data_IF_467914119220
#
_entry.id   IF_467914119220
#
_cell.length_a   1.000
_cell.length_b   1.000
_cell.length_c   1.000
_cell.angle_alpha   90.00
_cell.angle_beta   90.00
_cell.angle_gamma   90.00
#
_symmetry.space_group_name_H-M   'P 1'
#
loop_
_entity.id
_entity.type
_entity.pdbx_description
1 polymer ?
#
# COMPACT_ATOMS: atom_id res chain seq x y z
N UNK A 1 0.09 -1.73 16.77
CA UNK A 1 1.51 -1.39 17.67
C UNK A 1 2.04 -0.04 16.82
N UNK A 2 1.92 0.84 17.60
CA UNK A 2 2.31 2.21 17.43
C UNK A 2 3.59 2.22 16.50
N UNK A 3 5.12 1.52 16.61
CA UNK A 3 5.86 1.72 16.14
C UNK A 3 5.69 1.29 14.63
N UNK A 4 4.87 0.64 14.26
CA UNK A 4 4.70 -0.26 12.77
C UNK A 4 4.01 0.96 12.42
N UNK A 5 3.30 1.56 12.63
CA UNK A 5 2.02 2.88 12.39
C UNK A 5 3.29 3.85 11.99
N UNK A 6 4.11 4.33 12.78
CA UNK A 6 5.46 5.46 12.82
C UNK A 6 6.02 5.19 11.49
N UNK A 7 6.95 3.51 11.32
CA UNK A 7 7.17 3.91 10.35
C UNK A 7 6.52 3.64 8.83
N UNK A 8 5.12 3.08 8.69
CA UNK A 8 4.76 3.34 7.96
C UNK A 8 4.38 5.03 7.60
N UNK A 9 3.64 5.80 8.56
CA UNK A 9 4.14 6.72 8.18
C UNK A 9 4.93 7.14 7.27
N UNK A 10 6.35 7.18 8.05
CA UNK A 10 7.67 7.65 7.60
C UNK A 10 7.89 7.25 6.10
N UNK A 11 7.50 6.25 5.93
CA UNK A 11 7.89 5.92 4.89
C UNK A 11 6.64 6.50 3.75
N UNK A 12 5.37 6.52 3.96
CA UNK A 12 4.56 7.14 2.94
C UNK A 12 4.59 8.70 2.83
N UNK A 13 4.84 9.59 4.03
CA UNK A 13 5.21 11.00 4.16
C UNK A 13 6.31 11.37 2.74
N UNK A 14 7.75 10.88 3.32
CA UNK A 14 8.82 11.02 2.60
C UNK A 14 8.40 11.35 0.97
N UNK A 15 7.53 10.42 0.62
CA UNK A 15 7.49 10.45 -1.01
C UNK A 15 6.39 11.49 -1.31
N UNK A 16 5.84 12.38 -0.13
CA UNK A 16 5.38 13.83 -1.18
C UNK A 16 6.31 15.10 -0.34
N UNK A 17 7.03 15.04 -1.55
CA UNK A 17 8.20 16.14 -1.27
C UNK A 17 7.54 17.65 -1.78
N UNK A 18 8.21 18.66 -1.99
CA UNK A 18 7.29 19.83 -2.39
C UNK A 18 7.29 20.37 -3.71
N UNK A 19 8.17 19.22 -4.79
CA UNK A 19 8.06 18.89 -5.93
C UNK A 19 6.76 18.13 -6.57
N UNK A 20 6.37 17.19 -5.36
CA UNK A 20 5.12 16.23 -5.52
C UNK A 20 4.11 16.17 -4.32
N UNK A 21 3.46 17.14 -4.15
CA UNK A 21 2.13 17.67 -3.19
C UNK A 21 1.09 16.43 -3.74
N UNK A 22 0.81 16.05 -2.07
CA UNK A 22 -0.58 15.65 -2.50
C UNK A 22 -1.46 16.84 -2.28
N UNK A 23 -2.90 16.72 -2.71
CA UNK A 23 -3.89 17.77 -2.70
C UNK A 23 -4.82 16.67 -1.55
N UNK A 24 -5.48 17.49 -0.61
CA UNK A 24 -6.44 17.19 0.24
C UNK A 24 -7.75 16.86 0.05
N UNK A 25 -8.48 16.59 -0.37
CA UNK A 25 -9.82 15.82 -0.70
C UNK A 25 -10.24 17.32 -1.34
N UNK A 26 -9.52 18.28 -2.43
CA UNK A 26 -9.77 19.16 -2.72
C UNK A 26 -10.49 20.84 -1.86
N UNK A 27 -10.58 20.45 -0.29
CA UNK A 27 -10.19 21.03 0.45
C UNK A 27 -9.57 22.54 0.59
N UNK A 28 -8.71 22.56 -0.78
CA UNK A 28 -7.71 23.71 -1.34
C UNK A 28 -6.30 23.62 -0.42
N UNK A 29 -5.84 23.01 0.29
CA UNK A 29 -4.53 22.64 1.17
C UNK A 29 -4.17 21.54 -0.05
N UNK A 30 -2.48 21.43 -0.01
CA UNK A 30 -1.96 20.49 -0.45
C UNK A 30 -1.08 20.11 1.10
N UNK A 31 -0.35 19.00 0.98
CA UNK A 31 -0.01 18.79 2.13
C UNK A 31 1.40 18.15 1.32
N UNK A 32 2.75 18.23 1.82
CA UNK A 32 4.32 17.92 1.58
C UNK A 32 5.02 17.79 2.71
N UNK A 33 6.29 16.86 2.80
CA UNK A 33 7.21 16.65 3.49
C UNK A 33 8.39 17.00 2.98
N UNK A 34 8.69 18.25 3.79
CA UNK A 34 9.83 19.45 3.13
C UNK A 34 11.35 18.63 4.51
N UNK A 35 12.05 18.02 3.43
CA UNK A 35 13.50 17.41 4.75
C UNK A 35 14.28 18.19 4.83
N UNK A 36 14.73 19.17 4.21
CA UNK A 36 15.45 20.39 4.32
C UNK A 36 14.78 21.32 5.39
N UNK A 37 13.70 21.41 5.73
CA UNK A 37 13.33 22.14 6.96
C UNK A 37 13.75 21.40 8.26
N UNK A 38 14.27 22.58 9.60
CA UNK A 38 14.79 22.16 10.66
C UNK A 38 13.99 21.25 11.74
N UNK A 39 13.00 22.25 11.68
CA UNK A 39 11.81 21.82 13.07
C UNK A 39 10.48 20.74 12.62
N UNK A 40 10.02 21.65 11.13
CA UNK A 40 8.06 21.36 11.36
C UNK A 40 8.40 20.58 9.52
N UNK A 41 8.85 19.49 9.50
CA UNK A 41 9.06 19.21 8.45
C UNK A 41 7.39 18.44 7.84
N UNK A 42 6.61 18.02 8.31
CA UNK A 42 5.31 17.59 7.84
C UNK A 42 4.52 19.18 7.62
N UNK A 43 4.15 19.68 6.32
CA UNK A 43 3.69 21.18 5.88
C UNK A 43 2.52 21.12 4.78
N UNK A 44 1.65 21.82 4.86
CA UNK A 44 0.96 22.46 4.45
C UNK A 44 0.72 23.64 3.37
N UNK A 45 0.18 23.66 2.71
CA UNK A 45 0.24 24.70 1.69
C UNK A 45 -1.17 24.97 1.20
N UNK A 46 -1.80 26.30 1.73
CA UNK A 46 -3.26 26.69 1.36
C UNK A 46 -3.08 27.39 -0.34
N UNK A 47 -3.80 26.60 -1.13
CA UNK A 47 -4.06 27.36 -2.25
C UNK A 47 -5.38 28.12 -2.97
N UNK A 48 -6.14 28.53 -2.27
CA UNK A 48 -7.42 28.93 -1.99
C UNK A 48 -6.93 30.54 -2.09
N UNK A 49 -6.78 31.33 -2.37
CA UNK A 49 -6.56 32.79 -2.71
C UNK A 49 -5.17 33.06 -2.53
N UNK A 50 -4.41 33.94 -1.40
CA UNK A 50 -3.16 34.01 -1.42
C UNK A 50 -3.00 32.47 -0.71
N UNK A 51 -1.39 32.44 -1.33
CA UNK A 51 -0.84 31.00 -1.11
C UNK A 51 0.09 31.59 -0.06
N UNK A 52 -0.08 30.61 1.12
CA UNK A 52 0.60 30.58 2.32
C UNK A 52 1.36 29.15 2.79
N UNK A 53 2.35 28.81 3.52
CA UNK A 53 2.53 27.67 3.83
C UNK A 53 2.65 27.57 5.49
N UNK A 54 1.99 26.41 5.90
CA UNK A 54 2.40 26.72 7.39
C UNK A 54 2.28 25.04 8.20
N UNK A 55 3.10 24.89 9.17
CA UNK A 55 3.50 23.60 9.48
C UNK A 55 2.00 23.10 9.88
N UNK A 56 1.84 21.60 9.71
CA UNK A 56 0.74 20.29 10.01
C UNK A 56 0.45 20.67 11.32
N UNK A 57 1.11 20.70 11.90
CA UNK A 57 1.10 20.83 13.74
C UNK A 57 0.36 22.02 14.13
N UNK A 58 0.57 23.32 13.52
CA UNK A 58 -0.32 24.30 13.29
C UNK A 58 -1.76 24.88 12.58
N UNK A 59 -2.16 23.50 11.52
CA UNK A 59 -3.46 23.72 11.13
C UNK A 59 -4.93 22.93 12.04
N UNK A 60 -5.68 23.27 11.65
CA UNK A 60 -6.93 22.75 12.33
C UNK A 60 -6.79 21.53 12.51
N UNK A 61 -7.19 20.77 14.28
CA UNK A 61 -7.55 19.60 14.15
C UNK A 61 -8.08 18.27 12.70
N UNK A 62 -9.16 18.97 12.09
CA UNK A 62 -9.55 18.10 10.99
C UNK A 62 -7.98 17.84 9.99
N UNK A 63 -7.58 18.99 9.87
CA UNK A 63 -6.72 18.81 8.95
C UNK A 63 -5.28 17.39 9.61
N UNK A 64 -5.35 18.41 10.97
CA UNK A 64 -3.89 17.24 11.68
C UNK A 64 -4.90 15.64 11.82
N UNK A 65 -6.04 15.46 11.91
CA UNK A 65 -6.57 13.85 11.52
C UNK A 65 -6.75 13.88 10.25
N UNK A 66 -7.08 14.55 9.18
CA UNK A 66 -6.99 13.93 7.89
C UNK A 66 -6.31 13.71 7.12
N UNK A 67 -4.94 14.80 6.85
CA UNK A 67 -4.00 14.47 6.18
C UNK A 67 -3.04 13.26 6.25
N UNK A 68 -2.58 12.36 7.79
CA UNK A 68 -1.90 11.27 7.78
C UNK A 68 -2.60 10.16 7.57
N UNK A 69 -3.67 10.13 7.64
CA UNK A 69 -5.01 9.04 6.78
C UNK A 69 -4.79 9.14 5.74
N UNK A 70 -5.06 10.30 4.82
CA UNK A 70 -5.11 10.38 3.32
C UNK A 70 -3.69 9.95 2.80
N UNK A 71 -2.64 10.45 3.34
CA UNK A 71 -1.09 9.99 2.85
C UNK A 71 -1.09 8.73 3.25
N UNK A 72 -1.20 8.29 3.85
CA UNK A 72 -1.32 6.63 4.19
C UNK A 72 -2.56 5.62 3.17
N UNK A 73 -3.40 6.08 3.08
CA UNK A 73 -4.29 5.32 2.00
C UNK A 73 -3.59 5.49 0.52
N UNK A 74 -3.21 6.98 0.19
CA UNK A 74 -3.28 7.56 -1.29
C UNK A 74 -1.81 6.36 -1.64
N UNK A 75 -0.44 6.61 -0.56
CA UNK A 75 0.53 5.74 -0.40
C UNK A 75 0.69 4.89 -0.97
N UNK A 76 -0.27 3.62 -0.17
CA UNK A 76 -0.06 2.27 0.46
C UNK A 76 -1.13 1.91 -0.50
N UNK A 77 -1.96 2.21 -1.22
CA UNK A 77 -3.00 1.69 -2.47
C UNK A 77 -2.61 2.36 -3.51
N UNK A 78 -1.34 3.10 -4.36
CA UNK A 78 -0.60 2.67 -5.23
C UNK A 78 1.17 2.91 -4.85
N UNK A 79 1.18 4.02 -4.81
CA UNK A 79 2.56 3.89 -5.15
C UNK A 79 4.15 3.29 -4.09
N UNK A 80 3.08 2.19 -3.21
CA UNK A 80 4.29 1.79 -2.54
C UNK A 80 4.20 0.40 -3.32
N UNK A 81 3.04 0.33 -4.17
CA UNK A 81 3.71 -0.75 -4.63
C UNK A 81 4.36 -1.03 -6.25
N UNK A 82 4.48 0.34 -7.09
CA UNK A 82 5.35 1.29 -7.77
C UNK A 82 6.69 0.96 -7.60
N UNK A 83 6.77 1.76 -6.24
CA UNK A 83 8.49 1.55 -5.59
C UNK A 83 8.69 0.55 -5.19
N UNK A 84 7.69 -0.66 -4.97
CA UNK A 84 8.66 -1.98 -4.81
C UNK A 84 8.65 -2.82 -5.98
N UNK A 85 7.79 -2.65 -6.86
CA UNK A 85 8.17 -3.11 -8.57
C UNK A 85 9.39 -2.70 -8.25
N UNK A 86 10.07 -1.86 -8.36
CA UNK A 86 11.66 -1.20 -9.06
C UNK A 86 12.77 -1.83 -7.95
N UNK A 87 12.42 -2.22 -6.49
CA UNK A 87 13.39 -2.52 -5.67
C UNK A 87 14.38 -3.49 -6.40
N UNK A 88 15.09 -3.60 -5.84
CA UNK A 88 16.32 -4.27 -6.79
C UNK A 88 16.91 -5.72 -5.27
N UNK A 89 17.16 -6.61 -5.49
CA UNK A 89 17.91 -7.67 -4.58
C UNK A 89 18.58 -7.23 -3.53
N UNK A 90 18.90 -5.98 -4.04
CA UNK A 90 20.39 -5.42 -2.81
C UNK A 90 18.83 -4.23 -2.00
N UNK A 91 18.04 -4.32 -2.61
CA UNK A 91 16.76 -3.33 -0.87
C UNK A 91 16.34 -4.32 -0.22
N UNK A 92 16.46 -5.54 -0.69
CA UNK A 92 15.84 -6.40 0.41
C UNK A 92 15.69 -6.60 1.81
N UNK A 93 14.74 -6.05 2.89
CA UNK A 93 14.43 -6.27 4.01
C UNK A 93 14.67 -7.34 4.53
N UNK A 94 15.38 -7.89 5.57
CA UNK A 94 15.33 -9.04 6.25
C UNK A 94 14.28 -9.85 6.31
N UNK A 95 12.98 -9.61 6.06
CA UNK A 95 11.87 -10.77 6.41
C UNK A 95 11.81 -11.36 4.82
N UNK A 96 12.15 -10.57 3.79
CA UNK A 96 12.01 -10.61 2.31
C UNK A 96 13.62 -11.88 2.40
N UNK A 97 14.33 -11.39 2.64
CA UNK A 97 15.55 -12.34 2.53
C UNK A 97 15.33 -13.33 3.23
N UNK A 98 14.81 -13.84 4.19
CA UNK A 98 14.32 -15.16 5.42
C UNK A 98 13.42 -16.10 4.61
N UNK A 99 12.37 -14.86 4.16
CA UNK A 99 11.24 -16.05 3.65
C UNK A 99 11.87 -16.42 2.15
N UNK A 100 12.89 -15.45 1.11
CA UNK A 100 13.46 -16.55 0.16
C UNK A 100 14.08 -17.28 0.36
N UNK A 101 15.18 -17.12 1.61
CA UNK A 101 15.86 -18.56 1.61
C UNK A 101 15.60 -19.64 2.20
N UNK A 102 13.80 -19.95 2.99
CA UNK A 102 13.40 -20.84 3.73
C UNK A 102 12.67 -21.43 2.00
N UNK A 103 12.39 -20.78 0.89
CA UNK A 103 11.98 -21.21 -0.35
C UNK A 103 13.23 -22.13 -1.30
N UNK A 104 14.07 -21.46 -0.85
CA UNK A 104 15.20 -22.07 -1.80
C UNK A 104 15.78 -23.59 -0.79
N UNK A 105 15.49 -23.55 0.33
CA UNK A 105 15.27 -24.57 0.83
C UNK A 105 14.11 -26.13 0.77
N UNK A 106 12.86 -25.38 1.02
CA UNK A 106 11.70 -26.27 0.94
C UNK A 106 11.64 -26.62 -0.35
N UNK A 107 11.67 -25.46 -1.34
CA UNK A 107 11.00 -25.46 -3.10
C UNK A 107 12.50 -26.76 -3.59
N UNK A 108 13.77 -26.03 -3.80
CA UNK A 108 14.82 -26.36 -4.69
C UNK A 108 15.66 -27.30 -3.84
N UNK A 109 16.20 -27.24 -2.74
CA UNK A 109 17.22 -28.37 -2.09
C UNK A 109 16.20 -29.46 -1.48
N UNK A 110 15.38 -29.34 -1.00
CA UNK A 110 14.59 -30.49 -0.61
C UNK A 110 14.00 -31.46 -1.31
N UNK A 111 13.81 -30.85 -2.17
CA UNK A 111 12.87 -31.68 -3.93
C UNK A 111 14.35 -32.83 -4.71
N UNK A 112 15.55 -31.98 -4.57
CA UNK A 112 16.64 -32.34 -5.14
C UNK A 112 17.60 -33.51 -4.45
N UNK A 113 17.51 -32.90 -3.39
CA UNK A 113 18.33 -33.31 -2.19
C UNK A 113 17.64 -33.74 -1.06
N UNK A 114 16.42 -35.02 -1.04
CA UNK A 114 15.83 -34.75 0.30
C UNK A 114 16.45 -35.50 1.49
N UNK A 115 16.29 -34.54 2.78
CA UNK A 115 16.68 -34.43 3.96
C UNK A 115 18.26 -33.95 4.27
N UNK A 116 18.95 -32.84 2.90
CA UNK A 116 20.08 -32.40 3.04
C UNK A 116 20.84 -31.90 4.51
N UNK A 117 22.28 -31.93 4.40
CA UNK A 117 22.37 -31.40 5.61
C UNK A 117 22.77 -29.41 5.33
N UNK A 118 22.25 -28.53 5.90
CA UNK A 118 21.57 -27.46 6.25
C UNK A 118 23.53 -26.79 6.05
N UNK A 119 24.42 -27.68 6.78
CA UNK A 119 25.89 -27.02 6.37
C UNK A 119 26.18 -27.18 5.19
N UNK A 120 25.96 -27.79 4.15
CA UNK A 120 26.45 -27.77 2.81
C UNK A 120 25.30 -26.95 1.82
N UNK A 121 24.64 -26.06 2.32
CA UNK A 121 23.71 -25.12 1.38
C UNK A 121 24.08 -25.05 0.37
N UNK A 122 25.81 -24.06 1.08
CA UNK A 122 25.84 -23.11 -0.16
C UNK A 122 26.28 -23.87 -1.39
N UNK A 123 27.40 -25.21 -0.75
CA UNK A 123 27.84 -25.71 -2.18
C UNK A 123 26.46 -26.41 -3.13
N UNK A 124 25.79 -26.81 -2.35
CA UNK A 124 24.32 -27.60 -3.25
C UNK A 124 23.56 -26.50 -4.07
N UNK A 125 23.54 -25.28 -4.03
CA UNK A 125 23.24 -24.31 -4.50
C UNK A 125 24.46 -23.83 -5.72
N UNK A 126 25.22 -24.00 -5.16
CA UNK A 126 25.95 -24.01 -6.73
C UNK A 126 25.98 -24.75 -7.75
N UNK A 127 25.79 -25.97 -7.07
CA UNK A 127 25.81 -27.30 -8.22
C UNK A 127 24.33 -27.21 -8.86
N UNK A 128 23.84 -26.75 -7.96
CA UNK A 128 22.02 -26.00 -8.39
C UNK A 128 22.08 -25.11 -9.77
N UNK A 129 22.62 -24.46 -9.43
CA UNK A 129 23.07 -23.33 -10.45
C UNK A 129 23.88 -23.89 -11.84
N UNK A 130 24.70 -24.64 -11.29
CA UNK A 130 25.77 -25.54 -12.33
C UNK A 130 24.82 -26.12 -13.88
N UNK A 131 23.46 -27.01 -13.17
CA UNK A 131 22.55 -27.25 -13.75
C UNK A 131 21.66 -26.49 -14.54
N UNK A 132 20.97 -25.50 -13.85
CA UNK A 132 20.79 -24.72 -14.61
C UNK A 132 20.83 -24.01 -15.74
N UNK A 133 22.51 -23.45 -15.35
CA UNK A 133 22.87 -22.95 -16.90
C UNK A 133 23.93 -24.57 -18.01
N UNK A 134 23.20 -25.61 -17.44
CA UNK A 134 23.14 -26.18 -18.59
C UNK A 134 22.24 -26.71 -19.38
N UNK A 135 20.72 -25.84 -18.51
CA UNK A 135 19.60 -25.80 -19.26
C UNK A 135 19.19 -27.07 -18.67
N UNK A 136 18.94 -28.13 -18.10
CA UNK A 136 18.87 -29.37 -17.51
C UNK A 136 17.65 -29.08 -17.50
N UNK A 137 16.54 -29.94 -18.04
CA UNK A 137 15.31 -28.98 -17.45
C UNK A 137 14.32 -29.52 -16.11
N UNK A 138 14.72 -30.53 -15.78
CA UNK A 138 14.18 -30.86 -14.09
C UNK A 138 14.93 -29.53 -13.46
N UNK A 139 15.88 -28.63 -13.30
CA UNK A 139 16.50 -27.58 -12.82
C UNK A 139 16.14 -26.34 -13.32
N UNK A 140 15.32 -26.33 -14.35
CA UNK A 140 14.65 -25.40 -15.18
C UNK A 140 13.46 -24.90 -14.35
N UNK A 141 12.70 -26.40 -14.34
CA UNK A 141 11.55 -26.25 -14.03
C UNK A 141 11.21 -25.99 -12.39
N UNK A 142 12.17 -26.90 -11.90
CA UNK A 142 12.27 -26.13 -9.99
C UNK A 142 12.14 -24.67 -9.97
N UNK A 143 13.38 -23.94 -10.68
CA UNK A 143 13.49 -22.77 -10.79
C UNK A 143 12.46 -21.86 -11.00
N UNK A 144 11.59 -22.27 -11.93
CA UNK A 144 10.49 -21.63 -12.19
C UNK A 144 9.29 -21.45 -11.11
N UNK A 145 9.37 -22.99 -10.59
CA UNK A 145 8.23 -23.33 -9.43
C UNK A 145 8.77 -22.37 -8.16
N UNK A 146 10.35 -21.90 -7.80
CA UNK A 146 10.24 -21.19 -7.09
C UNK A 146 10.34 -19.80 -7.09
N UNK A 147 10.31 -19.50 -8.83
CA UNK A 147 10.15 -17.83 -9.15
C UNK A 147 8.87 -17.58 -8.75
N UNK A 148 7.92 -18.81 -9.14
CA UNK A 148 6.33 -18.30 -8.96
C UNK A 148 6.17 -18.34 -7.41
N UNK A 149 6.77 -19.21 -6.51
CA UNK A 149 5.76 -19.34 -5.08
C UNK A 149 7.03 -18.03 -4.54
N UNK A 150 8.26 -17.54 -5.08
CA UNK A 150 8.51 -16.30 -4.35
C UNK A 150 7.72 -15.26 -4.50
N UNK A 151 7.22 -15.18 -6.17
CA UNK A 151 6.47 -13.74 -6.25
C UNK A 151 5.26 -13.53 -6.00
N UNK A 152 4.59 -14.85 -5.18
CA UNK A 152 2.81 -14.76 -4.65
C UNK A 152 3.47 -14.60 -2.99
N UNK A 153 3.97 -14.91 -2.38
CA UNK A 153 4.63 -14.74 -0.95
C UNK A 153 5.17 -13.74 -0.71
N UNK A 154 6.00 -12.72 -1.63
CA UNK A 154 6.87 -11.50 -1.57
C UNK A 154 6.48 -10.26 -2.06
N UNK A 155 5.57 -10.36 -3.21
CA UNK A 155 5.04 -9.62 -3.78
C UNK A 155 3.34 -8.76 -3.22
N UNK A 156 3.53 -7.71 -2.54
CA UNK A 156 2.43 -7.41 -2.19
C UNK A 156 1.41 -7.23 -3.57
N UNK A 157 0.17 -7.82 -3.20
CA UNK A 157 -0.88 -7.75 -4.32
C UNK A 157 -2.13 -6.68 -3.91
N UNK A 158 -2.42 -6.23 -2.46
CA UNK A 158 -3.37 -5.64 -2.16
C UNK A 158 -2.88 -5.12 -0.89
N UNK A 159 -3.69 -3.93 -0.28
CA UNK A 159 -3.57 -3.52 1.22
C UNK A 159 -4.81 -3.75 1.98
N UNK A 160 -4.94 -4.64 2.98
CA UNK A 160 -5.76 -4.42 4.40
C UNK A 160 -5.45 -3.05 5.07
N UNK A 161 -6.72 -2.18 5.16
CA UNK A 161 -6.52 -1.32 6.19
C UNK A 161 -7.66 -1.64 6.87
N UNK A 162 -6.75 -1.10 8.55
CA UNK A 162 -7.15 -0.99 9.52
C UNK A 162 -7.90 0.80 9.68
N UNK A 163 -9.46 0.92 10.23
CA UNK A 163 -8.92 2.75 10.13
C UNK A 163 -9.75 3.02 11.13
N UNK A 164 -9.73 3.08 12.22
CA UNK A 164 -10.70 3.55 13.63
C UNK A 164 -10.93 4.93 13.41
N UNK A 165 -12.43 4.82 13.24
CA UNK A 165 -12.90 6.52 13.43
C UNK A 165 -12.60 7.69 12.53
N UNK A 166 -12.45 7.37 11.25
CA UNK A 166 -12.35 8.29 9.94
C UNK A 166 -13.18 9.63 9.94
N UNK A 167 -13.92 9.84 10.96
CA UNK A 167 -14.79 11.03 11.10
C UNK A 167 -14.13 11.94 12.16
N UNK A 168 -13.16 11.65 12.95
CA UNK A 168 -12.93 12.27 14.02
C UNK A 168 -12.35 13.41 13.40
N UNK A 169 -12.87 14.73 13.84
CA UNK A 169 -13.11 16.18 14.03
C UNK A 169 -13.25 17.06 12.18
N UNK A 170 -14.06 15.85 11.83
CA UNK A 170 -14.26 16.46 10.53
C UNK A 170 -15.92 16.84 10.23
N UNK A 171 -16.32 17.76 9.32
CA UNK A 171 -17.09 17.89 9.20
C UNK A 171 -18.25 16.95 7.86
N UNK A 172 -19.45 16.33 7.96
CA UNK A 172 -19.95 15.72 7.27
C UNK A 172 -19.88 15.35 5.69
N UNK A 173 -19.61 16.65 5.24
CA UNK A 173 -19.02 16.61 3.76
C UNK A 173 -18.05 16.33 3.45
N UNK A 174 -16.38 16.31 4.81
CA UNK A 174 -15.25 15.77 4.51
C UNK A 174 -15.72 14.30 4.66
N UNK A 175 -16.58 13.71 5.76
CA UNK A 175 -16.49 12.74 6.31
C UNK A 175 -17.05 11.61 4.92
N UNK A 176 -17.95 12.25 4.22
CA UNK A 176 -18.70 11.98 2.96
C UNK A 176 -17.02 11.50 1.71
N UNK A 177 -16.46 12.49 1.49
CA UNK A 177 -14.97 12.32 0.67
C UNK A 177 -14.44 11.40 0.82
N UNK A 178 -13.86 11.09 2.51
CA UNK A 178 -13.03 10.29 2.74
C UNK A 178 -13.62 8.71 2.67
N UNK A 179 -15.03 8.30 2.85
CA UNK A 179 -16.04 7.63 2.56
C UNK A 179 -15.86 7.06 0.87
N UNK A 180 -16.17 8.25 0.39
CA UNK A 180 -15.74 8.15 -1.43
C UNK A 180 -14.71 7.54 -1.81
N UNK A 181 -13.81 7.94 -1.11
CA UNK A 181 -12.27 7.76 -1.53
C UNK A 181 -12.01 6.08 -0.97
N UNK A 182 -12.07 5.69 0.45
CA UNK A 182 -11.99 4.61 0.67
C UNK A 182 -12.62 3.36 -0.30
N UNK A 183 -14.44 3.81 -0.38
CA UNK A 183 -14.76 2.87 -1.46
C UNK A 183 -14.22 2.67 -2.58
N UNK A 184 -13.68 3.71 -3.53
CA UNK A 184 -13.26 3.77 -4.89
C UNK A 184 -12.07 3.42 -4.64
N UNK A 185 -11.17 2.96 -3.65
CA UNK A 185 -10.25 2.26 -3.42
C UNK A 185 -10.04 0.87 -3.12
N UNK A 186 -11.46 0.34 -2.33
CA UNK A 186 -12.20 -1.02 -2.53
C UNK A 186 -12.18 -2.05 -4.05
N UNK A 187 -12.57 -0.93 -4.92
CA UNK A 187 -13.25 -1.08 -6.46
C UNK A 187 -11.90 -1.09 -7.21
N UNK A 188 -10.79 -0.45 -6.86
CA UNK A 188 -9.77 -0.46 -8.00
C UNK A 188 -9.57 -1.54 -8.09
N UNK A 189 -8.14 -1.72 -8.80
CA UNK A 189 -7.58 -2.58 -9.77
C UNK A 189 -7.20 -3.61 -9.06
N UNK A 190 -6.90 -2.82 -7.72
CA UNK A 190 -6.28 -3.70 -6.69
C UNK A 190 -6.89 -4.35 -5.38
N UNK A 191 -8.18 -4.18 -5.48
CA UNK A 191 -9.13 -4.49 -4.56
C UNK A 191 -8.65 -4.57 -2.92
N UNK A 192 -8.35 -3.32 -2.91
CA UNK A 192 -7.82 -3.00 -1.32
C UNK A 192 -9.28 -3.51 -0.33
N UNK A 193 -8.33 -3.82 0.55
CA UNK A 193 -9.55 -4.17 1.65
C UNK A 193 -9.79 -2.98 2.73
N UNK A 194 -10.77 -2.91 3.63
CA UNK A 194 -10.93 -2.09 4.49
C UNK A 194 -12.06 -2.19 5.60
N UNK A 195 -11.59 -2.33 6.54
CA UNK A 195 -12.02 -2.54 7.85
C UNK A 195 -12.44 -1.37 9.03
N UNK A 196 -14.03 -0.68 9.29
CA UNK A 196 -13.64 0.95 9.53
C UNK A 196 -14.68 0.46 10.69
N UNK A 197 -13.83 1.31 11.93
CA UNK A 197 -15.26 1.23 13.18
C UNK A 197 -15.36 2.66 13.04
N UNK A 198 -16.29 3.44 13.61
CA UNK A 198 -16.99 4.32 13.52
C UNK A 198 -18.50 4.70 14.74
N UNK A 199 -18.08 5.77 14.65
CA UNK A 199 -19.20 6.29 15.71
C UNK A 199 -20.35 7.31 15.06
N UNK A 200 -19.87 8.00 13.80
CA UNK A 200 -20.39 8.37 13.15
C UNK A 200 -21.76 7.99 12.46
N UNK A 201 -23.08 8.37 12.52
CA UNK A 201 -24.40 8.14 11.58
C UNK A 201 -23.92 8.30 10.31
N UNK A 202 -23.69 9.69 10.45
CA UNK A 202 -23.14 9.93 8.76
C UNK A 202 -21.90 9.00 7.91
N UNK A 203 -21.29 8.50 8.46
CA UNK A 203 -21.21 7.41 7.81
C UNK A 203 -21.55 6.24 7.34
N UNK A 204 -22.22 5.54 7.98
CA UNK A 204 -23.39 4.50 7.88
C UNK A 204 -24.33 4.99 6.85
N UNK A 205 -24.83 6.11 6.68
CA UNK A 205 -25.62 6.74 6.02
C UNK A 205 -24.99 6.65 4.52
N UNK A 206 -23.92 6.98 4.56
CA UNK A 206 -23.07 7.38 3.18
C UNK A 206 -22.86 6.64 2.82
N UNK A 207 -22.12 5.15 3.27
CA UNK A 207 -22.01 3.83 2.58
C UNK A 207 -23.35 3.39 2.21
N UNK A 208 -24.70 3.43 2.81
CA UNK A 208 -25.94 3.20 2.25
C UNK A 208 -25.69 3.80 1.24
N UNK A 209 -25.95 5.24 0.99
CA UNK A 209 -26.54 5.81 -0.07
C UNK A 209 -25.16 5.31 -1.14
N UNK A 210 -24.34 5.35 -1.26
CA UNK A 210 -23.39 4.62 -2.33
C UNK A 210 -23.68 3.34 -2.40
N UNK A 211 -23.31 2.33 -2.00
CA UNK A 211 -24.34 0.98 -1.92
C UNK A 211 -25.74 1.05 -2.95
N UNK A 212 -26.46 2.03 -2.52
CA UNK A 212 -27.73 1.74 -3.28
C UNK A 212 -27.64 2.81 -4.81
N UNK A 213 -26.74 3.61 -4.41
CA UNK A 213 -26.14 4.22 -6.08
C UNK A 213 -25.72 3.16 -6.96
N UNK A 214 -24.67 2.41 -6.76
CA UNK A 214 -24.28 1.43 -7.06
C UNK A 214 -25.21 0.16 -7.61
N UNK A 215 -25.80 -0.31 -7.07
CA UNK A 215 -27.46 -1.02 -7.48
C UNK A 215 -28.12 -0.54 -8.18
N UNK A 216 -28.17 0.74 -8.60
CA UNK A 216 -29.20 1.54 -9.67
C UNK A 216 -28.35 1.41 -10.62
N UNK A 217 -26.91 1.82 -10.92
CA UNK A 217 -26.13 1.79 -11.68
C UNK A 217 -26.06 0.51 -12.54
N UNK A 218 -25.98 -0.60 -11.81
CA UNK A 218 -25.62 -2.06 -12.34
C UNK A 218 -26.95 -2.39 -12.79
N UNK A 219 -28.20 -2.04 -12.64
CA UNK A 219 -29.77 -2.38 -12.63
C UNK A 219 -30.05 -1.11 -14.14
N UNK A 220 -29.73 -0.59 -14.24
CA UNK A 220 -29.72 0.33 -15.31
C UNK A 220 -28.75 -0.13 -16.83
N UNK A 221 -27.81 -0.19 -16.34
CA UNK A 221 -26.81 -0.87 -17.34
C UNK A 221 -27.06 -2.66 -17.65
N UNK A 222 -28.27 -3.66 -16.67
CA UNK A 222 -28.94 -4.50 -17.06
C UNK A 222 -29.35 -4.58 -18.20
N UNK A 223 -30.49 -3.22 -18.21
CA UNK A 223 -31.61 -3.38 -19.06
C UNK A 223 -31.23 -2.02 -20.08
N UNK A 224 -30.36 -1.99 -20.33
CA UNK A 224 -29.79 -2.11 -21.88
C UNK A 224 -28.45 -2.60 -22.26
N UNK A 225 -28.71 -3.87 -22.58
CA UNK A 225 -27.41 -4.92 -23.25
C UNK A 225 -27.93 -4.78 -25.00
N UNK A 226 -27.42 -3.66 -25.67
CA UNK A 226 -27.32 -3.50 -26.58
C UNK A 226 -27.09 -2.04 -27.02
N UNK A 227 -25.63 -2.23 -27.84
CA UNK A 227 -25.10 -1.80 -28.98
C UNK A 227 -23.96 -2.19 -29.28
#
# INVERSE_FOLDING_TARGET
NLRSFLFDWFSAREFYSPANKSDILGLGVKYFYDKDEKKYKDRIEHINGRTYQIPLSSASSGLQSIIPLLIMLQYYSDEYYNQYAKKTSFDENDKERTTRDKLVDMIVLEELYPGFDHSKRVDLIKEVNEHIRAQEQRYVNLLHAYKNALRQLTVPTSTSFIVEEPEQNLFPSTQLEIIETMVRLCNGEKNHGFTVTTHSPYIINFLNILIARYYKEVESTSLNPSE
#
